data_IF_818528619948
#
_entry.id   IF_818528619948
#
_cell.length_a   1.000
_cell.length_b   1.000
_cell.length_c   1.000
_cell.angle_alpha   90.00
_cell.angle_beta   90.00
_cell.angle_gamma   90.00
#
_symmetry.space_group_name_H-M   'P 1'
#
loop_
_entity.id
_entity.type
_entity.pdbx_description
1 polymer ?
#
# COMPACT_ATOMS: atom_id res chain seq x y z
N UNK A 1 31.69 5.15 -31.67
CA UNK A 1 31.68 4.39 -32.68
C UNK A 1 30.02 4.18 -32.19
N UNK A 2 29.49 4.05 -33.44
CA UNK A 2 27.61 3.85 -33.12
C UNK A 2 27.63 1.99 -32.30
N UNK A 3 26.58 1.87 -31.53
CA UNK A 3 26.18 0.35 -30.71
C UNK A 3 26.41 -0.61 -32.11
N UNK A 4 25.66 -0.32 -33.02
CA UNK A 4 25.03 -0.77 -34.41
C UNK A 4 26.17 -1.73 -35.26
N UNK A 5 27.61 -0.62 -34.82
CA UNK A 5 28.66 -0.95 -35.61
C UNK A 5 29.51 -2.15 -34.54
N UNK A 6 29.57 -1.94 -33.35
CA UNK A 6 29.80 -2.56 -32.37
C UNK A 6 29.22 -4.39 -32.65
N UNK A 7 27.63 -4.09 -32.65
CA UNK A 7 27.13 -5.21 -32.49
C UNK A 7 27.25 -5.95 -33.88
N UNK A 8 27.37 -5.51 -35.18
CA UNK A 8 27.76 -6.13 -36.11
C UNK A 8 29.51 -6.53 -36.15
N UNK A 9 30.44 -5.92 -35.66
CA UNK A 9 31.68 -6.79 -35.81
C UNK A 9 31.82 -7.57 -34.54
N UNK A 10 30.64 -7.57 -33.21
CA UNK A 10 30.65 -9.08 -32.57
C UNK A 10 30.15 -10.22 -33.00
N UNK A 11 29.04 -10.13 -33.90
CA UNK A 11 28.37 -11.28 -34.65
C UNK A 11 29.05 -11.56 -36.01
N UNK A 12 29.77 -10.83 -36.08
CA UNK A 12 29.92 -11.16 -37.83
C UNK A 12 31.85 -10.97 -38.16
N UNK A 13 32.74 -10.80 -37.15
CA UNK A 13 34.27 -10.78 -37.54
C UNK A 13 34.18 -12.36 -37.13
N UNK A 14 33.50 -13.20 -36.36
CA UNK A 14 33.91 -14.86 -36.38
C UNK A 14 32.53 -15.28 -36.73
N UNK A 15 32.39 -16.70 -37.51
CA UNK A 15 31.28 -17.36 -37.74
C UNK A 15 31.13 -17.97 -36.13
N UNK A 16 30.05 -17.95 -35.97
CA UNK A 16 29.50 -18.89 -35.20
C UNK A 16 29.25 -18.13 -33.61
N UNK A 17 29.83 -17.05 -33.31
CA UNK A 17 29.64 -15.85 -32.37
C UNK A 17 27.99 -15.21 -32.04
N UNK A 18 27.77 -15.19 -31.13
CA UNK A 18 26.28 -15.05 -30.42
C UNK A 18 26.79 -13.93 -29.37
N UNK A 19 25.79 -12.95 -29.07
CA UNK A 19 25.80 -11.76 -27.50
C UNK A 19 24.38 -12.59 -27.38
N UNK A 20 24.98 -13.55 -26.07
CA UNK A 20 24.35 -13.75 -25.32
C UNK A 20 23.89 -13.97 -23.80
N UNK A 21 24.08 -13.04 -22.98
CA UNK A 21 23.94 -12.49 -21.66
C UNK A 21 23.06 -13.45 -20.88
N UNK A 22 23.58 -14.12 -19.51
CA UNK A 22 23.17 -14.83 -18.84
C UNK A 22 22.73 -14.05 -16.98
N UNK A 23 22.04 -13.65 -16.64
CA UNK A 23 21.91 -12.76 -15.08
C UNK A 23 21.14 -14.46 -13.91
N UNK A 24 21.41 -13.72 -12.80
CA UNK A 24 21.09 -13.99 -11.76
C UNK A 24 21.35 -13.47 -9.93
N UNK A 25 20.21 -13.64 -9.41
CA UNK A 25 21.06 -13.03 -8.02
C UNK A 25 20.30 -13.97 -7.09
N UNK A 26 21.30 -13.85 -6.18
CA UNK A 26 20.84 -15.14 -4.84
C UNK A 26 20.87 -13.40 -3.67
N UNK A 27 20.47 -12.43 -3.58
CA UNK A 27 19.94 -11.56 -3.14
C UNK A 27 18.65 -11.43 -2.32
N UNK A 28 18.59 -11.46 -0.78
CA UNK A 28 17.53 -11.78 -0.23
C UNK A 28 17.98 -13.13 0.22
N UNK A 29 18.01 -14.11 -0.68
CA UNK A 29 17.86 -15.74 -0.14
C UNK A 29 18.92 -16.32 0.90
N UNK A 30 19.82 -15.04 0.91
CA UNK A 30 21.40 -15.90 2.28
C UNK A 30 20.43 -14.87 3.78
N UNK A 31 19.71 -14.65 3.35
CA UNK A 31 19.30 -14.00 4.87
C UNK A 31 18.55 -14.82 5.86
N UNK A 32 17.59 -15.51 4.76
CA UNK A 32 16.60 -15.89 5.71
C UNK A 32 17.37 -17.46 6.18
N UNK A 33 18.37 -17.59 5.88
CA UNK A 33 19.19 -18.83 6.52
C UNK A 33 19.83 -18.32 8.07
N UNK A 34 19.56 -16.58 8.51
CA UNK A 34 20.64 -16.14 9.26
C UNK A 34 19.08 -15.85 10.87
N UNK A 35 18.22 -16.48 10.35
CA UNK A 35 17.02 -16.24 11.27
C UNK A 35 16.65 -17.26 12.21
N UNK A 36 16.67 -17.63 13.32
CA UNK A 36 16.08 -18.41 14.86
C UNK A 36 14.49 -18.20 14.22
N UNK A 37 13.67 -19.16 13.53
CA UNK A 37 11.95 -18.59 13.98
C UNK A 37 12.03 -19.59 15.26
N UNK A 38 12.22 -20.28 15.36
CA UNK A 38 12.02 -20.68 16.78
C UNK A 38 12.12 -19.95 18.37
N UNK A 39 13.55 -18.85 18.26
CA UNK A 39 13.07 -17.69 19.25
C UNK A 39 12.72 -16.48 18.53
N UNK A 40 12.31 -16.08 17.46
CA UNK A 40 12.13 -14.96 16.84
C UNK A 40 13.28 -14.01 16.56
N UNK A 41 14.09 -14.44 16.75
CA UNK A 41 15.33 -13.81 16.23
C UNK A 41 15.84 -13.80 14.75
N UNK A 42 16.26 -12.43 14.05
CA UNK A 42 17.00 -12.48 13.20
C UNK A 42 16.61 -11.77 11.79
N UNK A 43 17.39 -11.29 11.22
CA UNK A 43 17.20 -10.27 9.73
C UNK A 43 16.62 -11.06 8.98
N UNK A 44 15.45 -11.09 8.48
CA UNK A 44 14.98 -11.71 7.23
C UNK A 44 15.13 -10.73 5.73
N UNK A 45 15.00 -9.45 6.38
CA UNK A 45 15.07 -8.21 5.27
C UNK A 45 16.18 -7.83 4.70
N UNK A 46 15.83 -7.66 2.95
CA UNK A 46 16.77 -7.58 2.57
C UNK A 46 17.27 -6.04 1.97
N UNK A 47 16.20 -5.59 2.24
CA UNK A 47 15.95 -3.69 2.70
C UNK A 47 14.49 -3.76 3.41
N UNK A 48 14.52 -2.57 3.84
CA UNK A 48 13.33 -2.04 4.27
C UNK A 48 12.80 -0.63 4.23
N UNK A 49 11.79 -0.88 2.93
CA UNK A 49 11.09 0.57 2.78
C UNK A 49 10.05 1.26 4.25
N UNK A 50 9.70 2.30 3.86
CA UNK A 50 8.79 2.94 5.10
C UNK A 50 7.62 3.71 4.37
N UNK A 51 6.91 3.61 5.20
CA UNK A 51 5.67 4.81 4.71
C UNK A 51 5.14 5.33 5.64
N UNK A 52 4.44 6.52 5.56
CA UNK A 52 4.05 7.36 6.57
C UNK A 52 2.70 7.82 5.58
N UNK A 53 1.31 7.62 6.25
CA UNK A 53 -0.07 8.30 5.99
C UNK A 53 -0.74 9.42 6.47
N UNK A 54 -1.24 10.77 6.00
CA UNK A 54 -1.76 11.51 6.43
C UNK A 54 -3.07 11.50 5.76
N UNK A 55 -4.08 11.82 6.23
CA UNK A 55 -5.66 11.33 5.64
C UNK A 55 -6.54 12.64 6.71
N UNK A 56 -7.33 12.91 5.44
CA UNK A 56 -8.06 14.14 5.88
C UNK A 56 -9.38 12.93 5.57
N UNK A 57 -10.92 13.21 6.63
CA UNK A 57 -12.00 12.62 6.19
C UNK A 57 -13.10 13.40 6.94
N UNK A 58 -14.30 13.65 5.46
CA UNK A 58 -16.00 14.48 6.15
C UNK A 58 -16.46 12.87 7.24
N UNK A 59 -16.77 13.61 7.93
CA UNK A 59 -17.72 12.20 8.50
C UNK A 59 -19.37 12.82 8.92
N UNK A 60 -20.39 12.39 7.81
CA UNK A 60 -21.98 12.72 8.19
C UNK A 60 -21.87 11.88 9.23
N UNK A 61 -22.52 12.44 10.50
CA UNK A 61 -22.54 12.13 11.90
C UNK A 61 -24.38 11.86 12.18
N UNK A 62 -24.98 12.21 11.12
CA UNK A 62 -26.84 11.32 10.89
C UNK A 62 -26.39 10.25 10.42
N UNK A 63 -25.72 9.81 9.29
CA UNK A 63 -25.47 8.74 8.93
C UNK A 63 -24.34 7.62 8.94
N UNK A 64 -23.29 8.28 9.20
CA UNK A 64 -22.13 7.94 9.87
C UNK A 64 -21.66 7.48 8.64
N UNK A 65 -21.57 7.74 7.34
CA UNK A 65 -20.61 7.78 6.00
C UNK A 65 -19.34 8.54 5.99
N UNK A 66 -18.43 8.43 5.90
CA UNK A 66 -17.30 8.83 5.89
C UNK A 66 -16.72 8.37 4.32
N UNK A 67 -16.49 9.94 3.98
CA UNK A 67 -15.61 9.98 2.96
C UNK A 67 -13.86 10.59 2.62
N UNK A 68 -13.10 9.99 1.82
CA UNK A 68 -11.93 10.94 1.90
C UNK A 68 -11.90 12.18 1.14
N UNK A 69 -11.26 13.02 1.88
CA UNK A 69 -11.05 14.28 1.02
C UNK A 69 -9.94 14.47 -0.32
N UNK A 70 -9.61 15.30 -0.87
CA UNK A 70 -8.64 15.41 -1.82
C UNK A 70 -7.46 15.87 -0.65
N UNK A 71 -7.76 16.12 0.09
CA UNK A 71 -6.48 16.30 0.76
C UNK A 71 -6.03 15.01 1.95
N UNK A 72 -5.23 14.06 1.11
CA UNK A 72 -4.25 13.13 1.59
C UNK A 72 -3.03 13.04 0.77
N UNK A 73 -1.91 12.67 2.02
CA UNK A 73 -0.66 12.85 1.58
C UNK A 73 -0.04 11.38 1.96
N UNK A 74 1.11 10.79 1.26
CA UNK A 74 1.57 10.07 1.44
C UNK A 74 3.35 9.45 1.42
N UNK A 75 3.68 10.06 2.45
CA UNK A 75 5.91 9.89 2.15
C UNK A 75 5.65 8.68 2.17
N UNK A 76 6.51 8.35 1.15
CA UNK A 76 7.01 7.17 0.75
C UNK A 76 8.55 6.50 0.55
N UNK A 77 9.39 5.49 1.16
CA UNK A 77 10.64 5.52 1.26
C UNK A 77 11.16 4.02 -0.25
N UNK A 78 10.78 4.56 -1.03
CA UNK A 78 11.14 3.59 -2.15
C UNK A 78 12.45 3.62 -2.54
N UNK A 79 13.75 3.84 -1.51
CA UNK A 79 14.88 4.53 -1.72
C UNK A 79 15.16 5.49 -2.97
N UNK A 80 16.30 5.16 -4.25
CA UNK A 80 16.28 5.75 -5.66
C UNK A 80 14.81 5.55 -6.70
N UNK A 81 13.75 6.29 -6.80
CA UNK A 81 12.32 5.88 -8.01
C UNK A 81 13.41 5.27 -9.56
N UNK A 82 13.40 4.47 -9.60
CA UNK A 82 13.86 3.83 -11.13
C UNK A 82 13.24 4.67 -11.87
N UNK A 83 11.65 4.59 -11.74
CA UNK A 83 9.81 5.32 -12.82
C UNK A 83 9.46 5.95 -11.62
N UNK A 84 9.41 7.55 -11.77
CA UNK A 84 8.92 8.13 -10.56
C UNK A 84 6.79 8.17 -10.68
N UNK A 85 6.86 7.83 -12.05
CA UNK A 85 5.01 8.01 -12.56
C UNK A 85 4.88 6.09 -12.08
N UNK A 86 5.01 5.18 -12.30
CA UNK A 86 5.10 4.50 -11.89
C UNK A 86 5.07 3.72 -10.46
N UNK A 87 6.10 4.34 -9.92
CA UNK A 87 6.12 4.38 -8.17
C UNK A 87 4.93 5.33 -7.72
N UNK A 88 4.21 6.39 -8.28
CA UNK A 88 2.99 7.51 -7.69
C UNK A 88 1.67 6.18 -7.85
N UNK A 89 1.85 5.76 -8.89
CA UNK A 89 1.01 5.08 -9.31
C UNK A 89 0.49 3.97 -8.48
N UNK A 90 1.53 3.13 -7.99
CA UNK A 90 1.63 2.21 -7.46
C UNK A 90 1.06 2.54 -5.44
N UNK A 91 1.54 3.77 -5.49
CA UNK A 91 1.14 4.30 -3.99
C UNK A 91 0.20 4.43 -4.05
N UNK A 92 -0.39 5.38 -4.81
CA UNK A 92 -2.38 6.02 -5.10
C UNK A 92 -2.31 4.35 -5.02
N UNK A 93 -2.44 3.39 -5.72
CA UNK A 93 -3.31 2.51 -5.72
C UNK A 93 -3.15 1.63 -5.04
N UNK A 94 -2.09 1.18 -3.90
CA UNK A 94 -1.72 0.66 -2.68
C UNK A 94 -2.66 1.24 -1.84
N UNK A 95 -3.05 2.59 -1.53
CA UNK A 95 -3.47 3.10 -0.36
C UNK A 95 -4.97 3.54 -1.10
N UNK A 96 -5.48 3.55 -2.10
CA UNK A 96 -6.65 3.81 -2.29
C UNK A 96 -7.10 2.48 -2.68
N UNK A 97 -7.13 1.25 -3.75
CA UNK A 97 -7.39 0.43 -3.94
C UNK A 97 -7.45 -0.59 -3.04
N UNK A 98 -6.62 -1.04 -1.74
CA UNK A 98 -6.37 -2.30 -0.66
C UNK A 98 -6.49 -1.21 0.16
N UNK A 99 -5.99 -0.42 0.88
CA UNK A 99 -6.19 0.19 2.12
C UNK A 99 -7.17 1.24 2.47
N UNK A 100 -7.63 1.83 1.71
CA UNK A 100 -8.90 3.09 1.95
C UNK A 100 -10.10 1.62 1.94
N UNK A 101 -9.97 1.12 1.05
CA UNK A 101 -10.74 -0.18 0.46
C UNK A 101 -10.82 -0.84 2.12
N UNK A 102 -9.80 -1.77 2.60
CA UNK A 102 -10.08 -2.41 3.63
C UNK A 102 -10.67 -1.55 4.46
N UNK A 103 -10.33 -0.51 4.77
CA UNK A 103 -11.04 0.64 6.00
C UNK A 103 -12.38 0.67 5.96
N UNK A 104 -12.71 1.18 5.00
CA UNK A 104 -14.15 1.46 4.98
C UNK A 104 -15.25 0.60 4.29
N UNK A 105 -15.11 -0.25 3.35
CA UNK A 105 -15.53 -0.61 2.40
C UNK A 105 -15.59 -1.91 2.34
N UNK A 106 -14.55 -2.97 2.30
CA UNK A 106 -14.34 -4.64 2.09
C UNK A 106 -14.73 -5.49 3.30
N UNK A 107 -15.74 -6.10 3.49
CA UNK A 107 -16.21 -6.95 4.09
C UNK A 107 -16.64 -8.45 3.68
N UNK A 108 -15.58 -9.12 4.29
CA UNK A 108 -15.77 -11.01 3.83
C UNK A 108 -16.84 -11.13 4.62
N UNK A 109 -18.03 -11.72 4.26
CA UNK A 109 -18.63 -12.66 5.53
C UNK A 109 -18.88 -14.05 4.90
N UNK A 110 -18.59 -14.31 6.14
CA UNK A 110 -19.09 -16.37 5.60
C UNK A 110 -20.19 -16.89 6.45
N UNK A 111 -20.53 -17.76 6.75
CA UNK A 111 -21.43 -18.53 7.07
C UNK A 111 -21.09 -20.01 7.16
N UNK A 112 -20.69 -20.93 8.13
CA UNK A 112 -20.42 -22.14 7.64
C UNK A 112 -19.71 -22.57 6.93
N UNK A 113 -18.52 -21.77 6.46
CA UNK A 113 -17.97 -22.32 5.15
C UNK A 113 -18.06 -21.75 4.00
N UNK A 114 -19.20 -20.96 4.15
CA UNK A 114 -19.96 -20.35 2.64
C UNK A 114 -19.30 -18.93 2.67
N UNK A 115 -19.52 -18.54 1.64
CA UNK A 115 -19.17 -17.07 1.15
C UNK A 115 -20.57 -16.75 1.11
N UNK A 116 -20.81 -15.73 1.64
CA UNK A 116 -22.40 -14.91 1.93
C UNK A 116 -22.60 -13.76 0.81
N UNK A 117 -21.10 -13.42 0.64
CA UNK A 117 -21.28 -12.21 -0.52
C UNK A 117 -20.25 -12.05 -1.72
N UNK A 118 -20.11 -13.11 -2.49
CA UNK A 118 -19.26 -13.61 -3.35
C UNK A 118 -19.10 -12.88 -4.56
N UNK A 119 -19.99 -11.69 -4.66
CA UNK A 119 -20.59 -11.18 -6.02
C UNK A 119 -20.38 -9.39 -5.44
N UNK A 120 -19.43 -8.53 -6.24
CA UNK A 120 -19.32 -7.29 -6.64
C UNK A 120 -20.47 -6.15 -6.19
N UNK A 121 -21.61 -6.51 -6.06
CA UNK A 121 -22.32 -6.03 -5.76
C UNK A 121 -22.68 -5.74 -4.07
N UNK A 122 -22.57 -7.27 -3.39
CA UNK A 122 -22.65 -7.18 -1.59
C UNK A 122 -20.93 -7.30 -1.22
N UNK A 123 -20.21 -7.50 -1.91
CA UNK A 123 -18.90 -7.33 -1.35
C UNK A 123 -18.57 -6.11 -2.18
N UNK A 124 -18.69 -4.80 -1.52
CA UNK A 124 -17.91 -3.13 -1.76
C UNK A 124 -17.04 -2.85 -1.82
N UNK A 125 -16.42 -2.62 -3.25
CA UNK A 125 -14.88 -1.37 -3.21
C UNK A 125 -15.56 -0.26 -3.43
N UNK A 126 -14.54 0.54 -3.11
CA UNK A 126 -14.70 1.34 -3.74
C UNK A 126 -14.45 2.12 -5.55
N UNK A 127 -15.14 3.21 -6.01
CA UNK A 127 -15.20 2.90 -7.43
C UNK A 127 -14.46 4.81 -7.54
N UNK A 128 -14.54 4.76 -8.88
CA UNK A 128 -13.81 6.07 -9.35
C UNK A 128 -13.64 7.33 -8.96
N UNK A 129 -14.80 7.39 -8.53
CA UNK A 129 -15.18 9.01 -8.45
C UNK A 129 -14.96 8.88 -6.71
N UNK A 130 -15.05 7.88 -6.02
CA UNK A 130 -14.46 7.74 -4.68
C UNK A 130 -12.36 8.08 -4.24
N UNK A 131 -12.13 8.15 -5.16
CA UNK A 131 -10.93 8.02 -5.25
C UNK A 131 -10.35 9.73 -4.39
N UNK A 132 -9.50 9.72 -3.61
CA UNK A 132 -9.10 11.15 -3.11
C UNK A 132 -7.89 11.45 -3.80
N UNK A 133 -7.66 12.25 -4.46
CA UNK A 133 -6.28 13.04 -4.77
C UNK A 133 -5.55 12.96 -3.58
N UNK A 134 -4.49 11.96 -4.39
CA UNK A 134 -3.48 11.98 -2.92
C UNK A 134 -1.99 12.34 -3.48
N UNK A 135 -1.18 13.03 -2.62
CA UNK A 135 0.45 13.89 -3.27
C UNK A 135 1.07 12.62 -2.47
N UNK A 136 1.92 12.22 -3.15
CA UNK A 136 2.80 11.39 -2.94
C UNK A 136 4.00 12.11 -2.71
N UNK A 137 4.73 11.82 -1.88
CA UNK A 137 5.97 12.56 -1.72
C UNK A 137 7.04 11.64 -1.37
N UNK A 138 8.00 11.30 -1.65
CA UNK A 138 9.40 10.66 -2.11
C UNK A 138 10.10 10.70 -1.41
N UNK A 139 10.43 10.09 -0.18
CA UNK A 139 11.48 9.78 0.83
C UNK A 139 12.88 8.96 0.32
N UNK A 140 13.56 9.84 -0.55
CA UNK A 140 14.70 9.79 -1.25
C UNK A 140 15.83 9.07 -0.02
N UNK A 141 15.96 7.73 -0.03
CA UNK A 141 17.26 6.87 -0.05
C UNK A 141 18.33 6.54 -0.64
N UNK A 142 19.42 5.66 0.08
CA UNK A 142 20.66 5.30 -1.31
C UNK A 142 20.45 3.56 -0.48
N UNK A 143 19.53 2.86 -1.30
CA UNK A 143 20.34 1.42 -0.77
C UNK A 143 21.32 0.78 -0.99
N UNK A 144 22.13 0.29 -0.20
CA UNK A 144 23.09 0.02 -1.02
C UNK A 144 23.30 -1.47 -0.89
N UNK A 145 21.93 -2.32 -1.69
CA UNK A 145 21.26 -3.73 -1.41
C UNK A 145 20.20 -3.90 -2.69
N UNK A 146 19.77 -2.27 -3.18
CA UNK A 146 19.07 -2.01 -3.98
C UNK A 146 19.90 -1.92 -5.37
N UNK A 147 18.74 -2.35 -6.76
CA UNK A 147 19.78 -1.88 -7.97
C UNK A 147 19.41 -0.51 -7.92
N UNK A 148 20.55 0.35 -8.34
CA UNK A 148 21.25 1.80 -8.23
C UNK A 148 19.92 2.23 -6.85
N UNK A 149 20.32 1.68 -5.49
CA UNK A 149 19.96 2.55 -4.95
C UNK A 149 17.91 2.46 -4.65
N UNK A 150 17.64 1.51 -5.29
CA UNK A 150 15.93 1.51 -5.44
C UNK A 150 15.26 0.31 -4.18
N UNK A 151 14.50 0.46 -3.69
CA UNK A 151 13.84 -0.59 -2.39
C UNK A 151 12.35 -0.71 -3.08
N UNK A 152 11.54 -1.63 -2.08
CA UNK A 152 9.97 -1.70 -2.82
C UNK A 152 9.17 -0.61 -2.74
N UNK A 153 8.22 -0.42 -3.66
CA UNK A 153 7.33 0.52 -3.58
C UNK A 153 5.26 0.43 -3.59
N UNK A 154 5.91 -0.85 -3.17
CA UNK A 154 4.06 -1.70 -3.57
C UNK A 154 3.35 -1.77 -2.19
N UNK A 155 3.90 -2.60 -0.91
CA UNK A 155 2.74 -2.83 -0.03
C UNK A 155 2.98 -1.74 1.61
N UNK A 156 3.77 -1.01 1.01
CA UNK A 156 3.85 0.07 2.41
C UNK A 156 2.93 1.32 2.11
N UNK A 157 2.26 1.55 1.65
CA UNK A 157 1.26 2.28 0.79
C UNK A 157 -0.25 1.44 1.13
N UNK A 158 -0.85 0.24 1.53
CA UNK A 158 -1.83 -0.47 1.50
C UNK A 158 -1.94 -0.75 3.03
N UNK A 159 -0.65 -0.93 3.75
CA UNK A 159 -0.76 -0.88 5.45
C UNK A 159 -0.75 0.48 5.80
N UNK A 160 -0.42 1.40 5.39
CA UNK A 160 -0.37 3.25 6.37
C UNK A 160 -2.24 3.59 5.70
N UNK A 161 -2.73 3.56 5.04
CA UNK A 161 -4.16 4.24 4.97
C UNK A 161 -4.86 3.47 5.89
N UNK A 162 -5.07 2.10 6.37
CA UNK A 162 -6.36 1.96 7.16
C UNK A 162 -5.70 2.78 8.70
N UNK A 163 -4.97 2.46 9.09
CA UNK A 163 -4.88 3.58 10.38
C UNK A 163 -4.41 5.03 10.34
N UNK A 164 -4.31 5.44 9.44
CA UNK A 164 -4.64 6.73 9.02
C UNK A 164 -5.83 7.20 9.00
N UNK A 165 -6.70 6.52 7.94
CA UNK A 165 -8.46 6.92 8.04
C UNK A 165 -8.81 6.45 9.19
N UNK A 166 -8.31 6.05 10.12
CA UNK A 166 -9.34 5.35 11.68
C UNK A 166 -9.02 6.71 12.63
N UNK A 167 -7.38 6.77 12.40
CA UNK A 167 -6.93 7.96 12.97
C UNK A 167 -7.47 9.42 12.67
N UNK A 168 -8.03 9.42 11.64
CA UNK A 168 -9.04 10.57 11.41
C UNK A 168 -10.34 10.81 11.22
N UNK A 169 -11.13 9.44 10.94
CA UNK A 169 -12.35 9.38 11.72
C UNK A 169 -12.29 9.93 13.06
N UNK A 170 -11.33 9.22 14.07
CA UNK A 170 -10.97 9.85 15.45
C UNK A 170 -11.05 10.94 15.66
N UNK A 171 -10.03 11.87 14.96
CA UNK A 171 -9.84 13.24 14.95
C UNK A 171 -11.40 13.98 14.81
N UNK A 172 -11.87 13.89 13.87
CA UNK A 172 -13.52 14.32 13.48
C UNK A 172 -14.40 13.92 14.36
N UNK A 173 -14.28 12.87 14.81
CA UNK A 173 -15.74 12.64 15.47
C UNK A 173 -15.39 12.52 17.18
N UNK A 174 -14.27 12.23 17.49
CA UNK A 174 -13.79 11.59 18.57
C UNK A 174 -13.96 10.42 19.28
N UNK A 175 -14.78 9.53 18.24
CA UNK A 175 -15.38 7.81 18.13
C UNK A 175 -14.22 7.20 17.83
N UNK A 176 -13.96 6.24 18.62
CA UNK A 176 -12.92 4.71 18.09
C UNK A 176 -13.59 3.95 17.14
N UNK A 177 -13.32 3.64 16.21
CA UNK A 177 -13.97 2.18 15.41
C UNK A 177 -12.52 1.08 15.23
N UNK A 178 -12.64 -0.07 16.24
CA UNK A 178 -11.48 -0.93 16.55
C UNK A 178 -11.65 -1.91 15.91
N UNK A 179 -13.11 -2.34 14.19
CA UNK A 179 -13.17 -2.93 14.05
C UNK A 179 -13.50 -2.95 12.35
N UNK A 180 -12.40 -3.30 12.00
CA UNK A 180 -12.92 -2.91 10.30
C UNK A 180 -13.41 -4.13 9.20
N UNK A 181 -13.85 -3.54 8.44
CA UNK A 181 -14.13 -1.90 8.05
C UNK A 181 -15.16 -0.88 8.81
N UNK A 182 -14.99 0.08 8.72
CA UNK A 182 -15.83 1.48 9.28
C UNK A 182 -16.78 1.78 8.67
N UNK A 183 -17.82 0.56 8.18
CA UNK A 183 -18.55 1.04 7.60
C UNK A 183 -19.76 2.10 8.26
N UNK A 184 -20.83 2.79 7.32
CA UNK A 184 -21.42 3.58 7.43
C UNK A 184 -22.08 3.42 9.17
N UNK A 185 -22.90 2.16 9.39
CA UNK A 185 -23.30 2.01 10.57
C UNK A 185 -22.63 1.29 11.32
N UNK A 186 -21.22 0.82 11.39
CA UNK A 186 -20.49 1.28 12.84
C UNK A 186 -19.93 2.68 13.35
N UNK A 187 -19.97 3.45 12.33
CA UNK A 187 -19.89 4.68 12.89
C UNK A 187 -20.80 5.31 13.42
N UNK A 188 -22.27 5.34 12.71
CA UNK A 188 -23.29 5.73 13.32
C UNK A 188 -23.60 5.34 15.28
N UNK A 189 -23.49 4.06 15.16
CA UNK A 189 -23.96 3.60 16.68
C UNK A 189 -22.71 4.12 17.18
N UNK A 190 -21.42 4.15 17.05
CA UNK A 190 -20.65 4.86 17.74
C UNK A 190 -20.77 6.04 18.27
N UNK A 191 -21.04 6.91 16.88
CA UNK A 191 -21.82 8.33 17.39
C UNK A 191 -22.96 8.13 18.02
N UNK A 192 -24.00 7.43 18.57
CA UNK A 192 -25.13 7.43 19.19
C UNK A 192 -24.53 6.79 20.62
N UNK A 193 -23.84 6.14 20.53
CA UNK A 193 -23.55 5.70 22.27
C UNK A 193 -22.36 6.71 22.93
N UNK A 194 -21.54 7.80 22.06
CA UNK A 194 -20.93 8.54 22.49
C UNK A 194 -22.38 10.03 23.02
N UNK A 195 -22.73 10.09 21.81
CA UNK A 195 -24.95 11.05 22.59
C UNK A 195 -25.02 11.02 23.73
N UNK A 196 -25.51 9.86 23.58
CA UNK A 196 -26.14 9.02 24.81
C UNK A 196 -25.19 8.98 26.17
N UNK A 197 -24.34 9.19 26.00
CA UNK A 197 -23.20 9.15 27.36
C UNK A 197 -22.89 10.69 27.54
N UNK A 198 -23.13 11.42 26.75
CA UNK A 198 -22.60 12.92 27.24
C UNK A 198 -24.04 14.04 27.37
N UNK A 199 -25.22 13.30 27.73
CA UNK A 199 -26.00 13.27 27.94
C UNK A 199 -26.72 12.92 29.63
N UNK A 200 -26.03 11.81 30.04
CA UNK A 200 -25.80 11.36 31.71
C UNK A 200 -25.53 12.40 32.62
#
# INVERSE_FOLDING_TARGET
>A
MAWERLVRIACYETPGKVIIGRGYSTQGISLLGLADFSKGVGDIGTNYSFTAQASEVEVDVETGVVKCTDNNVIAHDCGFPLNTQAVETQVQGGSYHQGISAALYEEFKMDSGQTLNPNLVDYKRPRAYEAPMTQVIHVITNDPYGPFGAKEASEGSCCSAPPSIISAIHDATGVWINDLPAQPEKVFWALKKKRDKGQK
#
